data_IF_817959411565
#
_entry.id   IF_817959411565
#
_cell.length_a   1.000
_cell.length_b   1.000
_cell.length_c   1.000
_cell.angle_alpha   90.00
_cell.angle_beta   90.00
_cell.angle_gamma   90.00
#
_symmetry.space_group_name_H-M   'P 1'
#
loop_
_entity.id
_entity.type
_entity.pdbx_description
1 polymer ?
#
# COMPACT_ATOMS: atom_id res chain seq x y z
N UNK A 1 22.91 16.16 7.77
CA UNK A 1 23.12 15.28 8.70
C UNK A 1 21.29 14.59 9.08
N UNK A 2 21.59 13.11 9.54
CA UNK A 2 19.91 12.47 9.66
C UNK A 2 20.02 12.40 11.18
N UNK A 3 19.35 12.72 11.79
CA UNK A 3 18.78 13.00 12.93
C UNK A 3 18.60 11.66 13.99
N UNK A 4 20.32 10.99 13.85
CA UNK A 4 19.97 9.46 14.31
C UNK A 4 19.54 9.67 16.06
N UNK A 5 20.15 10.33 16.78
CA UNK A 5 20.26 10.44 18.16
C UNK A 5 18.57 10.50 18.53
N UNK A 6 17.86 11.34 17.81
CA UNK A 6 16.79 12.23 18.16
C UNK A 6 15.44 10.66 17.77
N UNK A 7 15.78 10.25 16.71
CA UNK A 7 14.93 8.77 16.51
C UNK A 7 15.42 7.60 17.32
N UNK A 8 16.51 7.30 17.58
CA UNK A 8 16.71 6.60 19.13
C UNK A 8 16.18 6.54 19.82
N UNK A 9 16.13 7.97 21.08
CA UNK A 9 15.55 8.29 21.47
C UNK A 9 14.41 7.94 22.13
N UNK A 10 13.24 7.99 20.69
CA UNK A 10 11.97 7.65 20.32
C UNK A 10 11.00 6.46 20.30
N UNK A 11 12.28 5.39 20.49
CA UNK A 11 12.15 4.35 20.17
C UNK A 11 11.35 3.20 21.14
N UNK A 12 11.69 3.29 22.46
CA UNK A 12 11.22 2.98 23.53
C UNK A 12 9.50 3.39 23.09
N UNK A 13 9.30 5.18 23.31
CA UNK A 13 7.85 5.32 23.28
C UNK A 13 7.29 4.83 22.00
N UNK A 14 8.14 4.28 21.02
CA UNK A 14 6.87 3.83 19.83
C UNK A 14 6.66 2.25 20.13
N UNK A 15 7.92 1.37 20.96
CA UNK A 15 7.37 0.30 21.21
C UNK A 15 6.31 0.16 22.09
N UNK A 16 6.27 1.05 23.08
CA UNK A 16 4.98 1.09 24.12
C UNK A 16 3.90 1.04 23.78
N UNK A 17 3.84 1.89 22.34
CA UNK A 17 2.38 2.28 22.02
C UNK A 17 2.11 1.50 21.16
N UNK A 18 2.86 0.14 20.24
CA UNK A 18 2.51 -0.85 20.02
C UNK A 18 1.33 -1.88 20.58
N UNK A 19 1.16 -1.79 21.76
CA UNK A 19 0.46 -2.43 22.77
C UNK A 19 -0.94 -2.01 22.51
N UNK A 20 -1.17 -0.85 21.71
CA UNK A 20 -2.44 -0.28 21.82
C UNK A 20 -3.50 -1.07 21.16
N UNK A 21 -4.46 -0.79 21.39
CA UNK A 21 -5.65 -1.50 20.16
C UNK A 21 -5.91 -1.08 18.64
N UNK A 22 -5.90 -1.69 18.05
CA UNK A 22 -6.07 -1.49 16.42
C UNK A 22 -7.43 -0.80 16.19
N UNK A 23 -7.31 0.46 15.74
CA UNK A 23 -8.73 1.03 15.21
C UNK A 23 -8.39 1.40 14.21
N UNK A 24 -9.55 2.11 13.44
CA UNK A 24 -9.59 3.09 12.24
C UNK A 24 -8.62 4.64 12.66
N UNK A 25 -8.76 5.34 13.60
CA UNK A 25 -7.94 6.35 14.35
C UNK A 25 -6.25 6.27 13.77
N UNK A 26 -5.97 5.15 14.42
CA UNK A 26 -4.53 4.33 14.28
C UNK A 26 -3.98 4.43 12.95
N UNK A 27 -4.61 4.11 12.00
CA UNK A 27 -4.28 3.64 10.70
C UNK A 27 -4.69 5.42 9.77
N UNK A 28 -5.33 6.02 10.30
CA UNK A 28 -5.40 7.44 9.76
C UNK A 28 -3.84 8.53 10.43
N UNK A 29 -4.22 8.35 11.69
CA UNK A 29 -2.55 9.10 12.28
C UNK A 29 -1.41 8.34 11.97
N UNK A 30 -1.34 7.19 11.23
CA UNK A 30 -0.03 6.62 10.42
C UNK A 30 -0.15 6.88 8.81
N UNK A 31 -1.01 7.07 8.43
CA UNK A 31 -1.30 7.43 6.87
C UNK A 31 -1.07 8.92 7.00
N UNK A 32 -1.32 9.83 8.14
CA UNK A 32 -0.97 11.32 8.07
C UNK A 32 0.30 11.84 8.73
N UNK A 33 1.30 10.39 9.45
CA UNK A 33 2.34 11.04 9.58
C UNK A 33 3.70 10.51 8.73
N UNK A 34 2.74 9.50 7.59
CA UNK A 34 3.79 9.77 6.44
C UNK A 34 3.77 11.27 5.26
N UNK A 35 2.76 11.83 5.69
CA UNK A 35 2.50 12.78 4.51
C UNK A 35 4.07 13.80 4.25
N UNK A 36 3.87 14.40 3.22
CA UNK A 36 4.53 15.46 2.92
C UNK A 36 4.01 16.94 2.52
N UNK A 37 3.65 16.89 1.07
CA UNK A 37 2.70 17.96 0.22
C UNK A 37 1.30 17.18 0.28
N UNK A 38 1.31 16.02 0.47
CA UNK A 38 -0.04 15.45 0.58
C UNK A 38 -1.13 16.08 0.89
N UNK A 39 -2.17 16.81 0.78
CA UNK A 39 -3.51 17.48 1.47
C UNK A 39 -4.19 16.59 2.37
N UNK A 40 -4.83 15.10 2.10
CA UNK A 40 -5.24 14.37 2.47
C UNK A 40 -3.91 13.14 3.00
N UNK A 41 -4.32 12.24 4.01
CA UNK A 41 -4.22 11.06 4.72
C UNK A 41 -4.96 10.02 3.13
N UNK A 42 -4.15 9.14 2.93
CA UNK A 42 -4.55 8.12 1.61
C UNK A 42 -4.02 6.69 2.66
N UNK A 43 -5.34 6.02 2.24
CA UNK A 43 -5.79 4.43 3.00
C UNK A 43 -6.57 3.81 2.37
N UNK A 44 -6.76 2.90 2.62
CA UNK A 44 -7.67 1.66 1.88
C UNK A 44 -7.40 0.40 2.71
N UNK A 45 -8.90 0.00 2.81
CA UNK A 45 -9.04 -1.48 3.42
C UNK A 45 -9.97 -2.16 2.89
N UNK A 46 -9.82 -3.76 2.69
CA UNK A 46 -10.57 -4.63 2.25
C UNK A 46 -10.68 -5.98 3.21
N UNK A 47 -11.41 -6.52 2.90
CA UNK A 47 -11.54 -7.67 3.86
C UNK A 47 -12.21 -9.29 2.34
N UNK A 48 -11.32 -10.30 2.89
CA UNK A 48 -11.75 -11.76 1.90
C UNK A 48 -11.60 -12.60 2.77
N UNK A 49 -11.73 -13.46 1.97
CA UNK A 49 -11.47 -14.99 3.00
C UNK A 49 -10.16 -15.80 2.05
N UNK A 50 -9.07 -16.46 3.26
CA UNK A 50 -8.65 -17.44 2.56
C UNK A 50 -8.77 -18.77 2.85
N UNK A 51 -9.08 -19.82 1.73
CA UNK A 51 -10.27 -20.88 2.62
C UNK A 51 -11.44 -20.64 3.23
N UNK A 52 -11.59 -21.52 4.66
CA UNK A 52 -12.46 -20.84 5.26
C UNK A 52 -12.20 -19.57 6.57
N UNK A 53 -10.87 -19.27 6.66
CA UNK A 53 -10.17 -17.71 7.17
C UNK A 53 -10.30 -16.40 6.43
N UNK A 54 -11.39 -15.78 7.21
CA UNK A 54 -11.59 -14.29 7.22
C UNK A 54 -10.41 -13.67 7.13
N UNK A 55 -9.18 -12.88 6.44
CA UNK A 55 -8.33 -12.20 6.63
C UNK A 55 -8.70 -10.56 5.93
N UNK A 56 -8.05 -9.70 6.37
CA UNK A 56 -7.93 -8.19 6.01
C UNK A 56 -6.06 -7.67 5.62
N UNK A 57 -6.79 -6.92 4.63
CA UNK A 57 -5.95 -6.05 3.79
C UNK A 57 -5.86 -4.53 4.45
N UNK A 58 -4.89 -3.82 4.52
CA UNK A 58 -5.01 -2.52 4.72
C UNK A 58 -3.90 -1.98 4.17
N UNK A 59 -4.69 -0.33 3.33
CA UNK A 59 -2.99 0.03 2.77
C UNK A 59 -3.24 1.85 3.13
N UNK A 60 -1.62 2.12 3.27
CA UNK A 60 -1.61 3.62 3.41
C UNK A 60 -0.18 3.56 2.44
N UNK A 61 -0.51 5.48 2.01
CA UNK A 61 0.42 5.98 1.00
C UNK A 61 0.76 7.42 1.10
N UNK A 62 1.75 7.76 0.98
CA UNK A 62 1.77 9.41 0.49
C UNK A 62 2.20 9.56 -0.55
N UNK A 63 2.24 10.68 -1.32
CA UNK A 63 2.34 11.59 -2.47
C UNK A 63 1.36 11.77 -3.30
N UNK A 64 2.15 13.57 -3.46
CA UNK A 64 0.94 14.55 -4.52
C UNK A 64 1.92 15.00 -5.79
N UNK A 65 2.90 14.53 -5.82
CA UNK A 65 4.21 15.43 -7.19
C UNK A 65 5.41 14.41 -7.17
N UNK A 66 6.07 14.97 -8.26
CA UNK A 66 6.90 14.11 -8.89
C UNK A 66 6.63 12.42 -9.17
N UNK A 67 5.16 12.13 -9.51
CA UNK A 67 4.91 11.13 -9.90
C UNK A 67 4.50 10.65 -11.54
N UNK A 68 5.32 9.83 -11.66
CA UNK A 68 5.24 9.10 -13.22
C UNK A 68 4.83 7.27 -13.33
N UNK A 69 4.57 7.13 -14.50
CA UNK A 69 4.89 5.56 -14.41
C UNK A 69 6.46 4.78 -13.95
N UNK A 70 6.18 3.92 -13.58
CA UNK A 70 7.33 3.02 -13.27
C UNK A 70 7.90 3.86 -12.02
N UNK A 71 7.24 3.82 -10.80
CA UNK A 71 7.19 4.92 -9.29
C UNK A 71 7.87 6.17 -9.18
N UNK A 72 7.14 6.64 -8.65
CA UNK A 72 8.29 8.41 -8.08
C UNK A 72 7.63 8.91 -7.44
N UNK A 73 8.54 9.13 -6.39
CA UNK A 73 8.29 9.73 -4.93
C UNK A 73 7.47 9.10 -3.98
N UNK A 74 6.71 8.01 -4.57
CA UNK A 74 5.80 7.68 -3.79
C UNK A 74 5.93 6.84 -2.28
N UNK A 75 5.74 6.34 -1.22
CA UNK A 75 5.31 5.64 -0.38
C UNK A 75 4.48 5.19 -0.04
N UNK A 76 4.59 3.50 -0.05
CA UNK A 76 3.36 2.72 0.04
C UNK A 76 3.37 1.87 0.58
N UNK A 77 2.69 1.43 2.11
CA UNK A 77 2.60 0.26 2.57
C UNK A 77 1.61 -0.61 2.76
N UNK A 78 1.59 -1.80 1.87
CA UNK A 78 0.33 -2.80 2.48
C UNK A 78 0.82 -3.68 3.58
N UNK A 79 -0.24 -4.23 4.27
CA UNK A 79 -0.46 -5.21 5.10
C UNK A 79 -1.19 -6.27 5.49
N UNK A 80 -1.05 -7.48 5.70
CA UNK A 80 -2.47 -8.24 5.74
C UNK A 80 -2.26 -8.99 7.00
N UNK A 81 -3.00 -9.49 7.72
CA UNK A 81 -3.21 -10.49 9.00
C UNK A 81 -2.97 -12.23 8.30
N UNK A 82 -2.85 -11.99 7.07
CA UNK A 82 -2.94 -13.76 6.54
C UNK A 82 -1.52 -13.91 6.92
N UNK A 83 -1.05 -15.27 6.78
CA UNK A 83 0.13 -16.25 6.65
C UNK A 83 0.34 -16.49 5.41
N UNK A 84 1.01 -15.73 4.68
CA UNK A 84 1.77 -15.92 3.22
C UNK A 84 3.35 -15.29 3.13
N UNK A 85 4.48 -16.52 2.64
CA UNK A 85 5.66 -16.60 2.85
C UNK A 85 6.07 -14.90 1.71
N UNK A 86 7.11 -14.73 1.80
CA UNK A 86 7.34 -13.70 1.11
C UNK A 86 7.89 -13.71 -0.29
N UNK A 87 7.73 -14.79 -0.75
CA UNK A 87 7.66 -15.19 -1.71
C UNK A 87 6.49 -14.97 -2.73
N UNK A 88 4.72 -15.59 -2.04
CA UNK A 88 3.70 -15.05 -2.61
C UNK A 88 3.08 -13.67 -2.26
N UNK A 89 3.91 -12.96 -1.22
CA UNK A 89 3.50 -11.46 -1.32
C UNK A 89 4.35 -10.49 -2.33
N UNK A 90 5.68 -10.92 -2.83
CA UNK A 90 6.40 -10.55 -3.72
C UNK A 90 5.61 -10.84 -5.25
N UNK A 91 5.26 -11.71 -5.53
CA UNK A 91 4.83 -12.45 -6.74
C UNK A 91 3.16 -11.84 -6.91
N UNK A 92 2.46 -11.75 -6.10
CA UNK A 92 1.25 -10.85 -5.59
C UNK A 92 1.09 -9.28 -6.32
N UNK A 93 1.94 -8.33 -5.32
CA UNK A 93 2.60 -7.23 -5.59
C UNK A 93 3.19 -6.95 -7.17
N UNK A 94 4.18 -7.89 -7.82
CA UNK A 94 4.60 -7.94 -9.06
C UNK A 94 2.96 -8.06 -10.61
N UNK A 95 2.32 -8.84 -9.96
CA UNK A 95 1.30 -9.11 -10.72
C UNK A 95 0.27 -7.60 -10.91
N UNK A 96 0.14 -7.02 -10.07
CA UNK A 96 -0.39 -6.14 -9.94
C UNK A 96 -0.23 -4.91 -9.47
N UNK A 97 0.66 -4.62 -9.59
CA UNK A 97 1.82 -3.20 -9.79
C UNK A 97 1.79 -2.74 -11.14
N UNK A 98 1.63 -3.01 -12.38
CA UNK A 98 1.28 -2.41 -14.02
C UNK A 98 0.23 -1.75 -14.00
N UNK A 99 -0.87 -2.12 -13.29
CA UNK A 99 -2.23 -2.07 -13.64
C UNK A 99 -2.66 -0.72 -12.37
N UNK A 100 -1.63 -0.56 -11.54
CA UNK A 100 -2.29 0.70 -10.26
C UNK A 100 -1.40 1.52 -10.14
N UNK A 101 -0.11 1.50 -9.26
CA UNK A 101 0.84 2.44 -9.06
C UNK A 101 1.71 2.96 -10.44
N UNK A 102 2.23 1.42 -11.19
CA UNK A 102 2.59 1.84 -12.42
C UNK A 102 1.97 2.60 -13.45
N UNK A 103 0.66 2.90 -13.52
CA UNK A 103 -0.32 3.06 -14.62
C UNK A 103 -0.66 4.65 -14.06
N UNK A 104 0.06 5.06 -13.36
CA UNK A 104 -0.57 6.69 -12.85
C UNK A 104 0.89 7.68 -12.98
N UNK A 105 0.10 8.96 -13.55
CA UNK A 105 1.04 9.69 -13.43
C UNK A 105 0.29 10.88 -13.18
N UNK A 106 0.96 12.07 -12.64
CA UNK A 106 0.83 13.20 -12.01
C UNK A 106 1.57 14.71 -12.81
N UNK A 107 2.90 14.42 -12.78
CA UNK A 107 3.55 15.54 -13.77
C UNK A 107 4.55 15.24 -15.02
N UNK A 108 4.78 13.83 -14.48
CA UNK A 108 5.47 12.85 -15.57
C UNK A 108 7.08 12.59 -15.00
N UNK A 109 7.34 13.25 -14.14
CA UNK A 109 8.69 13.47 -13.40
C UNK A 109 9.00 11.69 -12.85
N UNK A 110 9.82 11.47 -13.12
CA UNK A 110 10.36 10.43 -12.21
C UNK A 110 11.33 10.03 -10.81
N UNK A 111 11.20 9.61 -9.69
CA UNK A 111 11.84 9.80 -9.29
C UNK A 111 12.60 8.72 -8.35
N UNK A 112 13.79 8.46 -7.86
CA UNK A 112 14.85 7.57 -7.14
C UNK A 112 14.57 6.78 -5.98
N UNK A 113 13.63 7.04 -5.39
CA UNK A 113 12.81 6.98 -3.97
C UNK A 113 11.73 6.15 -3.63
N UNK A 114 11.40 5.20 -4.65
CA UNK A 114 10.07 4.76 -4.53
C UNK A 114 9.86 3.81 -3.58
N UNK A 115 8.97 3.74 -3.20
CA UNK A 115 8.58 2.40 -2.30
C UNK A 115 7.71 1.62 -2.09
N UNK A 116 7.22 0.53 -2.44
CA UNK A 116 6.27 -0.14 -2.30
C UNK A 116 6.24 -1.64 -1.50
N UNK A 117 5.91 -1.69 -0.35
CA UNK A 117 6.14 -3.26 0.33
C UNK A 117 4.91 -3.16 1.16
N UNK A 118 4.92 -4.99 1.09
CA UNK A 118 3.83 -5.41 1.25
C UNK A 118 4.29 -6.70 2.85
N UNK A 119 3.89 -6.26 3.84
CA UNK A 119 3.83 -7.09 5.17
C UNK A 119 2.60 -7.74 5.62
N UNK A 120 2.76 -9.00 5.33
CA UNK A 120 1.91 -10.67 6.36
C UNK A 120 2.43 -10.58 7.75
N UNK A 121 1.77 -10.12 8.62
CA UNK A 121 1.60 -11.03 10.03
C UNK A 121 1.60 -12.10 10.28
N UNK A 122 1.01 -13.04 9.61
CA UNK A 122 0.61 -14.24 9.59
C UNK A 122 -0.02 -14.59 10.77
N UNK A 123 -0.83 -13.63 11.88
CA UNK A 123 -2.16 -13.36 12.33
C UNK A 123 -3.50 -14.31 12.38
N UNK A 124 -3.55 -14.49 11.17
CA UNK A 124 -5.24 -15.26 10.96
C UNK A 124 -3.90 -16.52 10.26
N UNK A 125 -4.22 -17.69 11.30
CA UNK A 125 -3.59 -18.91 10.68
C UNK A 125 -4.05 -19.99 9.67
N UNK A 126 -4.40 -19.10 8.28
CA UNK A 126 -5.00 -19.54 7.28
C UNK A 126 -4.17 -20.84 6.47
N UNK A 127 -4.94 -22.01 5.95
CA UNK A 127 -4.32 -22.48 5.21
C UNK A 127 -3.26 -22.07 4.54
N UNK A 128 -2.07 -23.03 4.08
CA UNK A 128 -0.58 -22.30 3.85
C UNK A 128 -0.53 -22.85 2.39
N UNK A 129 -0.20 -21.73 1.68
CA UNK A 129 -0.72 -21.31 0.46
C UNK A 129 1.17 -21.48 -0.35
N UNK A 130 1.70 -22.62 -0.79
CA UNK A 130 2.73 -22.57 -1.69
C UNK A 130 2.57 -21.94 -2.88
N UNK A 131 2.12 -21.93 -3.92
CA UNK A 131 1.73 -21.39 -5.24
C UNK A 131 0.98 -20.71 -5.33
N UNK A 132 1.23 -19.59 -6.14
CA UNK A 132 0.79 -18.27 -6.68
C UNK A 132 -0.84 -18.52 -7.20
N UNK A 133 -0.68 -19.71 -7.81
CA UNK A 133 -1.64 -20.29 -8.82
C UNK A 133 -2.77 -21.22 -7.87
N UNK A 134 -2.69 -20.89 -6.32
CA UNK A 134 -3.76 -21.77 -5.60
C UNK A 134 -4.77 -21.02 -5.47
N UNK A 135 -6.46 -21.71 -6.05
CA UNK A 135 -7.66 -21.07 -6.21
C UNK A 135 -8.11 -20.46 -5.10
N UNK A 136 -7.67 -20.64 -3.82
CA UNK A 136 -7.84 -19.89 -2.62
C UNK A 136 -7.08 -18.14 -2.43
N UNK A 137 -6.22 -17.88 -3.64
CA UNK A 137 -5.39 -16.85 -3.35
C UNK A 137 -6.42 -15.65 -4.65
N UNK A 138 -7.33 -16.39 -5.27
CA UNK A 138 -7.78 -15.07 -6.68
C UNK A 138 -8.68 -14.48 -5.99
N UNK A 139 -9.69 -14.44 -4.69
CA UNK A 139 -10.59 -13.33 -4.38
C UNK A 139 -9.31 -12.47 -3.50
N UNK A 140 -8.46 -13.34 -2.95
CA UNK A 140 -7.44 -12.07 -1.74
C UNK A 140 -6.45 -11.28 -3.01
N UNK A 141 -6.17 -11.95 -4.28
CA UNK A 141 -5.39 -10.91 -5.01
C UNK A 141 -6.39 -10.19 -5.79
N UNK A 142 -7.86 -10.70 -6.02
CA UNK A 142 -8.81 -9.34 -6.29
C UNK A 142 -8.72 -7.76 -5.05
N UNK A 143 -8.67 -8.74 -3.98
CA UNK A 143 -8.99 -7.61 -2.82
C UNK A 143 -7.91 -6.69 -2.83
N UNK A 144 -6.57 -7.20 -3.00
CA UNK A 144 -5.16 -6.45 -2.76
C UNK A 144 -5.30 -5.79 -4.24
N UNK A 145 -5.38 -5.98 -5.27
CA UNK A 145 -5.61 -5.10 -6.53
C UNK A 145 -6.75 -3.71 -6.11
N UNK A 146 -7.88 -4.34 -5.37
CA UNK A 146 -8.80 -2.85 -5.02
C UNK A 146 -7.96 -2.21 -4.48
N UNK A 147 -7.27 -2.58 -3.27
CA UNK A 147 -6.31 -1.77 -2.04
C UNK A 147 -5.33 -0.63 -3.11
N UNK A 148 -4.88 -1.72 -3.78
CA UNK A 148 -3.76 -0.73 -4.71
C UNK A 148 -4.14 0.00 -5.55
N UNK A 149 -5.19 -0.19 -6.40
CA UNK A 149 -6.21 0.54 -7.30
C UNK A 149 -6.21 2.29 -6.57
N UNK A 150 -7.12 1.37 -5.28
CA UNK A 150 -7.62 2.90 -4.11
C UNK A 150 -6.22 3.69 -4.14
N UNK A 151 -5.65 3.07 -3.47
CA UNK A 151 -4.66 4.19 -3.11
C UNK A 151 -3.92 5.14 -4.81
N UNK A 152 -4.05 4.31 -5.34
CA UNK A 152 -2.95 5.55 -6.82
C UNK A 152 -4.04 6.42 -6.98
N UNK A 153 -5.45 5.60 -6.97
CA UNK A 153 -6.44 6.98 -7.30
C UNK A 153 -6.13 8.15 -6.44
N UNK A 154 -6.38 7.69 -4.83
CA UNK A 154 -5.78 8.48 -4.10
C UNK A 154 -4.91 9.72 -4.19
N UNK A 155 -3.82 9.10 -4.65
CA UNK A 155 -2.63 9.42 -4.93
C UNK A 155 -2.84 10.77 -6.12
N UNK A 156 -3.61 10.51 -7.22
CA UNK A 156 -3.26 11.33 -8.37
C UNK A 156 -4.24 12.32 -8.45
N UNK A 157 -5.64 12.16 -7.38
CA UNK A 157 -6.79 12.62 -7.24
C UNK A 157 -6.11 14.31 -6.20
N UNK A 158 -5.11 13.68 -5.37
CA UNK A 158 -4.69 14.87 -4.29
C UNK A 158 -2.90 15.45 -5.10
N UNK A 159 -2.98 15.14 -6.45
CA UNK A 159 -1.77 15.59 -7.11
C UNK A 159 -1.62 16.98 -7.14
N UNK A 160 -0.22 17.35 -7.13
CA UNK A 160 0.18 19.02 -6.65
C UNK A 160 -0.27 20.16 -7.98
N UNK A 161 -1.25 21.13 -7.95
CA UNK A 161 -1.46 21.50 -8.95
C UNK A 161 -2.99 20.75 -9.53
N UNK A 162 -3.13 19.49 -9.56
CA UNK A 162 -3.74 18.95 -10.41
C UNK A 162 -5.59 19.61 -9.89
N UNK A 163 -5.96 19.81 -11.16
CA UNK A 163 -7.19 20.12 -11.19
C UNK A 163 -8.69 19.30 -11.74
N UNK A 164 -7.98 18.42 -12.38
CA UNK A 164 -8.76 17.66 -13.15
C UNK A 164 -8.26 16.03 -13.24
N UNK A 165 -8.93 15.08 -13.19
CA UNK A 165 -8.26 13.45 -12.91
C UNK A 165 -8.67 13.49 -14.78
N UNK A 166 -8.00 12.33 -15.13
CA UNK A 166 -8.14 12.14 -16.76
C UNK A 166 -7.82 10.73 -16.24
N UNK A 167 -8.89 9.83 -17.44
CA UNK A 167 -8.46 8.43 -17.56
C UNK A 167 -8.49 8.60 -18.76
N UNK A 168 -7.04 7.45 -19.33
CA UNK A 168 -6.87 6.88 -20.84
C UNK A 168 -7.16 5.73 -20.50
N UNK A 169 -7.91 4.89 -21.74
CA UNK A 169 -8.10 3.81 -21.79
C UNK A 169 -7.36 3.53 -23.17
N UNK A 170 -6.47 2.42 -23.09
CA UNK A 170 -5.87 1.97 -24.76
C UNK A 170 -6.83 0.44 -24.97
N UNK A 171 -7.55 0.70 -25.82
CA UNK A 171 -7.90 -0.97 -26.36
C UNK A 171 -7.47 -1.26 -27.85
N UNK A 172 -6.81 -2.81 -28.16
CA UNK A 172 -6.50 -2.89 -29.65
C UNK A 172 -5.17 -2.39 -29.85
N UNK A 173 -4.47 -2.20 -29.35
CA UNK A 173 -2.97 -1.64 -29.57
C UNK A 173 -2.32 -2.97 -29.83
#
# INVERSE_FOLDING_TARGET
>A
TYPVEKIKKKIPDLVESLKTVQNKYVWIKAASAIKTTDTIPKLAFEECKIGEKNVKIYGIAKGSGMIAPNMATMLAFIFTDADLSANILKSLLKRNIDSTFNAITVDGDTSTNDMLTFFSTGKVNNPNIENILDPRLINFEKKLHNVMLNLSLQIIKDGEGAKKLVKINISKA
#
